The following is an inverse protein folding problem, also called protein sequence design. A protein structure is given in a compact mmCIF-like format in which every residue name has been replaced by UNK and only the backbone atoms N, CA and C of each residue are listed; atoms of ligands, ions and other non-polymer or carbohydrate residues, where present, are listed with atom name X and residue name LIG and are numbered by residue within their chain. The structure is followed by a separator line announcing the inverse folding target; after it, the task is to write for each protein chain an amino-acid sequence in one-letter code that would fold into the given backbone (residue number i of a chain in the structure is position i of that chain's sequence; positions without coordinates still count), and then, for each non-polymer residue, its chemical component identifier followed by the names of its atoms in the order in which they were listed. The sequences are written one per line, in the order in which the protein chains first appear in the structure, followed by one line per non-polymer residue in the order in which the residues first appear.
data_IF_742279436392
#
_entry.id   IF_742279436392
#
_cell.length_a   1.000
_cell.length_b   1.000
_cell.length_c   1.000
_cell.angle_alpha   90.00
_cell.angle_beta   90.00
_cell.angle_gamma   90.00
#
_symmetry.space_group_name_H-M   'P 1'
#
loop_
_entity.id
_entity.type
_entity.pdbx_description
1 polymer ?
#
# COMPACT_ATOMS: atom_id res chain seq x y z
N UNK A 1 -6.48 -14.05 2.65
CA UNK A 1 -7.34 -12.98 2.26
C UNK A 1 -7.10 -11.92 2.60
N UNK A 2 -7.70 -10.53 2.08
CA UNK A 2 -7.13 -9.45 2.31
C UNK A 2 -9.07 -8.82 2.84
N UNK A 3 -8.61 -8.12 4.45
CA UNK A 3 -9.36 -7.64 4.99
C UNK A 3 -9.13 -5.97 4.73
N UNK A 4 -10.27 -5.07 4.16
CA UNK A 4 -9.93 -4.19 4.59
C UNK A 4 -11.32 -3.26 6.00
N UNK A 5 -10.34 -2.36 6.22
CA UNK A 5 -10.98 -1.72 7.10
C UNK A 5 -10.61 -0.36 7.14
N UNK A 6 -11.68 0.46 7.30
CA UNK A 6 -11.97 1.76 7.29
C UNK A 6 -12.29 2.62 8.58
N UNK A 7 -11.47 3.50 9.10
CA UNK A 7 -11.64 4.11 10.87
C UNK A 7 -11.61 5.47 10.10
N UNK A 8 -12.33 6.32 10.64
CA UNK A 8 -12.49 7.25 10.72
C UNK A 8 -12.49 8.29 12.01
N UNK A 9 -11.88 8.82 12.09
CA UNK A 9 -11.81 10.09 13.47
C UNK A 9 -11.71 11.08 13.42
N UNK A 10 -11.63 12.27 14.60
CA UNK A 10 -11.91 13.42 14.53
C UNK A 10 -10.63 14.00 13.77
N UNK A 11 -11.18 15.44 13.39
CA UNK A 11 -9.94 15.92 12.53
C UNK A 11 -8.59 16.27 13.54
N UNK A 12 -7.00 16.51 12.94
CA UNK A 12 -6.59 16.32 13.39
C UNK A 12 -6.35 17.89 13.83
N UNK A 13 -5.76 19.04 14.44
CA UNK A 13 -5.53 20.72 14.71
C UNK A 13 -4.82 20.84 13.51
N UNK A 14 -3.67 19.71 13.16
CA UNK A 14 -2.37 20.24 12.42
C UNK A 14 -2.40 19.65 11.26
N UNK A 15 -3.85 19.83 10.47
CA UNK A 15 -4.24 18.90 8.96
C UNK A 15 -2.99 19.26 7.80
N UNK A 16 -2.29 20.53 8.12
CA UNK A 16 -1.35 21.07 7.20
C UNK A 16 -0.33 20.82 6.83
N UNK A 17 0.74 19.65 7.28
CA UNK A 17 1.28 19.35 7.16
C UNK A 17 2.12 17.58 6.43
N UNK A 18 2.72 17.58 5.49
CA UNK A 18 2.53 16.67 4.41
C UNK A 18 3.46 15.26 4.59
N UNK A 19 3.74 15.24 6.41
CA UNK A 19 4.48 13.91 6.50
C UNK A 19 4.27 13.01 7.17
N UNK A 20 2.46 12.69 7.48
CA UNK A 20 2.00 11.84 8.52
C UNK A 20 1.62 10.67 8.47
N UNK A 21 2.84 9.48 7.50
CA UNK A 21 2.48 8.58 7.16
C UNK A 21 2.78 7.69 8.64
N UNK A 22 3.93 7.98 8.80
CA UNK A 22 4.64 7.37 9.54
C UNK A 22 4.18 7.81 11.04
N UNK A 23 3.33 8.63 11.12
CA UNK A 23 2.90 9.27 12.61
C UNK A 23 1.58 8.67 12.80
N UNK A 24 0.68 8.16 11.87
CA UNK A 24 -0.34 7.49 11.79
C UNK A 24 -0.06 6.01 11.86
N UNK A 25 1.17 5.69 11.24
CA UNK A 25 1.42 4.40 11.68
C UNK A 25 1.64 4.11 12.85
N UNK A 26 2.55 4.91 13.35
CA UNK A 26 2.82 4.94 14.93
C UNK A 26 1.80 5.08 15.82
N UNK A 27 0.93 5.57 15.38
CA UNK A 27 -0.20 6.29 16.33
C UNK A 27 -0.95 4.55 16.32
N UNK A 28 -1.27 4.28 14.89
CA UNK A 28 -1.91 2.99 15.23
C UNK A 28 -1.40 1.91 16.04
N UNK A 29 0.12 1.60 15.78
CA UNK A 29 0.60 0.85 16.18
C UNK A 29 0.79 1.14 17.75
N UNK A 30 0.85 1.84 18.16
CA UNK A 30 1.29 2.44 20.01
C UNK A 30 -0.28 2.02 20.36
N UNK A 31 -1.56 1.53 19.74
CA UNK A 31 -2.70 1.25 20.66
C UNK A 31 -2.56 -0.21 20.64
N UNK A 32 -1.67 -1.03 20.73
CA UNK A 32 -1.75 -2.61 20.37
C UNK A 32 -0.27 -2.78 21.13
N UNK A 33 -0.24 -3.94 21.72
CA UNK A 33 1.46 -4.34 22.83
C UNK A 33 2.07 -4.67 21.95
N UNK A 34 1.56 -5.89 21.05
CA UNK A 34 2.25 -6.64 20.29
C UNK A 34 2.64 -6.16 18.90
N UNK A 35 3.59 -4.75 18.66
CA UNK A 35 3.48 -3.48 17.00
C UNK A 35 3.79 -4.80 16.51
N UNK A 36 4.71 -5.29 16.23
CA UNK A 36 5.40 -5.73 15.33
C UNK A 36 4.59 -6.26 14.65
N UNK A 37 3.59 -7.31 15.32
CA UNK A 37 3.03 -8.31 14.16
C UNK A 37 2.20 -7.82 13.71
N UNK A 38 1.18 -6.57 14.28
CA UNK A 38 0.63 -5.64 13.71
C UNK A 38 0.62 -5.22 12.21
N UNK A 39 2.21 -4.47 12.74
CA UNK A 39 3.19 -3.94 11.52
C UNK A 39 3.03 -4.87 10.40
N UNK A 40 3.50 -6.30 10.60
CA UNK A 40 3.62 -7.04 9.43
C UNK A 40 2.30 -7.56 8.87
N UNK A 41 1.29 -7.60 9.57
CA UNK A 41 -0.05 -7.98 9.20
C UNK A 41 -0.26 -6.84 8.15
N UNK A 42 -0.71 -5.34 8.43
CA UNK A 42 -0.68 -4.45 7.62
C UNK A 42 0.07 -4.24 6.25
N UNK A 43 -0.78 -4.79 4.91
CA UNK A 43 0.05 -4.63 3.57
C UNK A 43 -0.52 -3.26 2.90
N UNK A 44 -1.27 -2.63 3.27
CA UNK A 44 -1.74 -1.28 2.80
C UNK A 44 -2.55 -0.55 4.29
N UNK A 45 -1.77 0.88 3.76
CA UNK A 45 -1.81 1.72 4.99
C UNK A 45 -2.51 3.01 3.87
N UNK A 46 -3.68 4.02 3.89
CA UNK A 46 -3.69 5.12 3.38
C UNK A 46 -4.79 6.12 4.08
N UNK A 47 -4.71 7.18 4.00
CA UNK A 47 -5.29 8.06 4.82
C UNK A 47 -5.50 9.15 3.96
N UNK A 48 -6.72 9.93 4.46
CA UNK A 48 -7.42 11.38 3.49
C UNK A 48 -7.84 12.08 5.01
N UNK A 49 -7.45 13.34 4.85
CA UNK A 49 -7.88 14.19 6.19
C UNK A 49 -8.58 15.30 5.03
N UNK A 50 -9.74 15.34 5.96
CA UNK A 50 -10.88 16.28 5.22
C UNK A 50 -11.41 16.82 6.64
N UNK A 51 -12.96 17.05 6.74
CA UNK A 51 -13.28 17.11 7.81
C UNK A 51 -12.94 16.30 9.14
N UNK A 52 -12.82 14.81 8.60
CA UNK A 52 -12.41 13.37 9.37
C UNK A 52 -11.16 13.42 8.65
N UNK A 53 -10.31 12.93 9.67
CA UNK A 53 -8.95 11.79 9.37
C UNK A 53 -10.10 10.87 9.02
N UNK A 54 -9.81 9.89 8.07
CA UNK A 54 -10.17 8.58 6.96
C UNK A 54 -8.66 7.95 7.03
N UNK A 55 -9.01 6.39 7.89
CA UNK A 55 -7.64 5.54 7.62
C UNK A 55 -7.62 4.78 7.36
N UNK A 56 -7.82 4.14 6.25
CA UNK A 56 -8.18 2.85 5.71
C UNK A 56 -6.97 1.72 5.42
N UNK A 57 -7.10 0.50 5.81
CA UNK A 57 -5.95 -0.17 6.33
C UNK A 57 -6.08 -1.61 5.14
N UNK A 58 -5.21 -1.82 4.82
CA UNK A 58 -5.62 -3.26 4.25
C UNK A 58 -4.55 -4.65 5.42
N UNK A 59 -5.52 -5.46 5.58
CA UNK A 59 -4.97 -6.65 6.92
C UNK A 59 -4.95 -7.93 6.16
N UNK A 60 -4.10 -8.25 6.58
CA UNK A 60 -3.93 -9.88 5.89
C UNK A 60 -3.60 -11.34 7.00
N UNK A 61 -4.63 -11.63 6.66
CA UNK A 61 -5.36 -12.55 7.64
C UNK A 61 -6.54 -12.40 8.54
N UNK A 62 -7.52 -13.56 8.76
CA UNK A 62 -8.47 -13.16 9.29
C UNK A 62 -8.35 -13.21 11.13
N UNK A 63 -6.87 -13.93 12.22
CA UNK A 63 -6.85 -13.77 12.96
C UNK A 63 -6.46 -11.85 13.59
N UNK A 64 -5.76 -11.62 12.61
CA UNK A 64 -5.65 -10.06 12.80
C UNK A 64 -6.45 -9.07 12.70
N UNK A 65 -7.35 -9.01 12.02
CA UNK A 65 -8.18 -8.78 11.02
C UNK A 65 -9.30 -8.36 12.72
N UNK A 66 -9.74 -9.56 13.06
CA UNK A 66 -10.37 -9.73 13.98
C UNK A 66 -9.92 -9.54 15.40
N UNK A 67 -8.65 -9.30 15.81
CA UNK A 67 -7.98 -8.82 17.02
C UNK A 67 -7.82 -7.41 17.13
N UNK A 68 -7.80 -6.84 15.58
CA UNK A 68 -7.38 -5.33 15.54
C UNK A 68 -9.21 -4.45 15.66
N UNK A 69 -10.09 -5.08 15.20
CA UNK A 69 -11.38 -4.97 15.19
C UNK A 69 -11.49 -5.22 16.57
N UNK A 70 -11.42 -6.05 17.15
CA UNK A 70 -12.23 -6.76 18.77
C UNK A 70 -11.53 -5.44 19.54
N UNK A 71 -10.31 -4.85 19.71
CA UNK A 71 -9.72 -3.98 20.28
C UNK A 71 -10.25 -2.77 19.76
N UNK A 72 -10.83 -2.49 18.41
CA UNK A 72 -11.18 -1.48 18.52
C UNK A 72 -12.21 -0.56 19.13
N UNK A 73 -13.20 -2.07 19.10
CA UNK A 73 -14.55 -1.69 19.28
C UNK A 73 -14.47 -2.04 21.23
N UNK A 74 -13.71 -2.53 21.63
CA UNK A 74 -13.46 -2.47 22.95
C UNK A 74 -13.00 -1.41 23.59
N UNK A 75 -12.51 -0.45 22.97
CA UNK A 75 -11.89 0.70 23.21
C UNK A 75 -12.74 2.08 22.79
N UNK A 76 -14.10 2.20 22.58
CA UNK A 76 -14.31 2.98 21.82
C UNK A 76 -14.26 4.70 22.21
N UNK A 77 -13.59 4.83 23.65
CA UNK A 77 -12.72 6.33 23.76
C UNK A 77 -11.76 6.16 23.62
N UNK A 78 -11.30 5.08 22.71
CA UNK A 78 -9.42 4.99 22.21
C UNK A 78 -9.46 6.70 21.32
N UNK A 79 -8.32 7.39 22.39
CA UNK A 79 -7.53 8.21 21.42
C UNK A 79 -6.44 7.81 20.76
N UNK A 80 -6.32 8.01 18.93
CA UNK A 80 -5.16 8.60 18.18
C UNK A 80 -4.31 9.47 18.90
N UNK A 81 -3.28 9.59 19.46
CA UNK A 81 -2.56 11.18 19.51
C UNK A 81 -1.39 10.70 18.25
N UNK A 82 -1.81 11.94 17.06
CA UNK A 82 -0.91 11.80 16.25
C UNK A 82 0.04 13.34 16.43
N UNK A 83 1.21 13.15 16.62
CA UNK A 83 2.00 14.81 16.44
C UNK A 83 1.79 15.86 17.80
N UNK A 84 1.76 14.99 18.78
CA UNK A 84 0.71 15.36 19.89
C UNK A 84 -0.67 16.15 19.86
N UNK A 85 -1.58 15.83 18.60
CA UNK A 85 -3.20 16.03 18.71
C UNK A 85 -3.88 14.54 18.44
N UNK A 86 -4.94 14.56 19.66
CA UNK A 86 -6.03 13.94 19.68
C UNK A 86 -7.14 13.46 18.86
N UNK A 87 -6.88 12.84 18.42
CA UNK A 87 -8.07 12.53 17.69
C UNK A 87 -8.69 11.12 17.80
N UNK A 88 -10.02 11.71 18.19
CA UNK A 88 -11.50 10.45 18.89
C UNK A 88 -12.03 9.94 17.77
N UNK A 89 -12.05 8.39 18.13
CA UNK A 89 -12.86 7.57 16.85
C UNK A 89 -14.34 8.02 16.96
N UNK A 90 -14.66 7.88 15.75
CA UNK A 90 -15.72 8.46 15.19
C UNK A 90 -16.64 6.86 14.43
N UNK A 91 -16.11 6.44 13.72
CA UNK A 91 -16.62 5.32 13.20
C UNK A 91 -15.90 4.18 12.67
N UNK A 92 -16.14 2.95 12.34
CA UNK A 92 -15.23 2.13 11.94
C UNK A 92 -16.33 1.52 10.74
N UNK A 93 -15.71 1.15 9.95
CA UNK A 93 -16.43 0.52 8.85
C UNK A 93 -15.89 -0.60 8.31
N UNK A 94 -16.57 -1.75 7.92
CA UNK A 94 -15.80 -3.05 7.59
C UNK A 94 -15.96 -3.26 5.96
N UNK A 95 -14.87 -3.55 5.54
CA UNK A 95 -15.81 -3.90 4.05
C UNK A 95 -14.68 -5.21 4.08
N UNK A 96 -15.12 -6.62 3.50
CA UNK A 96 -14.64 -7.56 3.62
C UNK A 96 -14.56 -7.53 1.32
N UNK A 97 -13.16 -6.99 1.06
CA UNK A 97 -13.42 -7.32 -0.54
C UNK A 97 -12.93 -8.85 -0.07
N UNK A 98 -13.67 -9.52 -1.06
CA UNK A 98 -13.49 -10.90 -1.48
C UNK A 98 -12.84 -10.55 -2.56
N UNK A 99 -11.58 -10.40 -3.13
CA UNK A 99 -11.15 -10.18 -4.22
C UNK A 99 -11.97 -11.48 -5.06
N UNK A 100 -12.68 -11.52 -5.78
CA UNK A 100 -13.04 -13.01 -6.09
C UNK A 100 -12.63 -12.55 -7.51
N UNK A 101 -11.94 -13.24 -7.87
CA UNK A 101 -10.95 -12.87 -8.79
C UNK A 101 -11.60 -13.50 -10.18
N UNK A 102 -12.59 -13.07 -10.42
CA UNK A 102 -12.78 -12.25 -11.56
C UNK A 102 -12.30 -11.26 -12.65
N UNK A 103 -11.21 -11.27 -12.90
CA UNK A 103 -10.58 -10.29 -13.04
C UNK A 103 -11.41 -10.31 -14.53
N UNK A 104 -12.07 -9.39 -14.68
CA UNK A 104 -13.21 -9.03 -15.88
C UNK A 104 -12.14 -9.05 -17.44
N UNK A 105 -13.58 -9.29 -18.35
CA UNK A 105 -13.11 -9.71 -19.84
C UNK A 105 -11.81 -9.10 -20.11
N UNK A 106 -10.32 -9.41 -20.04
CA UNK A 106 -9.30 -9.12 -20.37
C UNK A 106 -9.28 -8.75 -22.12
N UNK A 107 -10.29 -7.18 -22.56
CA UNK A 107 -9.98 -7.51 -23.74
C UNK A 107 -8.94 -5.77 -23.88
N UNK A 108 -7.78 -6.17 -24.61
CA UNK A 108 -6.80 -5.10 -24.95
C UNK A 108 -5.94 -4.26 -23.90
N UNK A 109 -5.76 -5.23 -23.07
CA UNK A 109 -4.99 -4.50 -21.76
C UNK A 109 -3.43 -4.89 -22.94
N UNK A 110 -3.14 -3.19 -23.51
CA UNK A 110 -1.49 -3.12 -23.75
C UNK A 110 -1.14 -1.92 -22.84
N UNK A 111 -1.52 -1.78 -22.43
CA UNK A 111 -1.24 -0.43 -21.31
C UNK A 111 -2.00 -0.06 -19.61
N UNK A 112 -1.14 0.10 -18.72
CA UNK A 112 -1.41 0.50 -17.44
C UNK A 112 -0.87 1.73 -16.79
N UNK A 113 -1.78 2.12 -15.90
CA UNK A 113 -0.94 3.03 -15.06
C UNK A 113 -0.60 2.95 -13.68
N UNK A 114 0.58 3.12 -13.56
CA UNK A 114 1.23 2.94 -12.07
C UNK A 114 1.24 4.69 -11.13
N UNK A 115 0.29 4.80 -10.43
CA UNK A 115 0.36 6.11 -9.74
C UNK A 115 0.75 5.95 -8.31
N UNK A 116 1.96 6.94 -7.98
CA UNK A 116 2.83 6.80 -6.65
C UNK A 116 2.05 7.77 -5.98
N UNK A 117 0.86 8.10 -4.94
CA UNK A 117 0.22 8.97 -4.39
C UNK A 117 1.19 9.62 -3.08
N UNK A 118 2.13 8.58 -2.80
CA UNK A 118 3.25 9.16 -1.24
C UNK A 118 4.60 9.19 -2.00
N UNK A 119 5.36 10.00 -1.33
CA UNK A 119 6.80 9.81 -2.08
C UNK A 119 7.21 8.39 -1.90
N UNK A 120 7.41 7.69 -2.50
CA UNK A 120 8.24 6.36 -3.01
C UNK A 120 9.65 6.43 -3.18
N UNK A 121 10.71 5.31 -2.54
CA UNK A 121 11.56 4.79 -3.05
C UNK A 121 11.79 3.38 -3.22
N UNK A 122 12.43 3.00 -3.55
CA UNK A 122 12.77 1.53 -3.84
C UNK A 122 14.45 1.17 -3.27
N UNK A 123 14.50 0.46 -1.90
CA UNK A 123 15.93 -0.03 -1.23
C UNK A 123 15.70 -1.43 -1.89
N UNK A 124 17.21 -1.82 -2.17
CA UNK A 124 17.67 -2.94 -2.23
C UNK A 124 19.41 -3.34 -1.77
N UNK A 125 19.64 -4.21 -1.19
CA UNK A 125 21.51 -4.19 -0.67
C UNK A 125 21.84 -2.64 -0.04
N UNK A 126 20.50 -2.16 0.78
CA UNK A 126 20.79 -0.73 1.28
C UNK A 126 21.37 0.42 0.43
N UNK A 127 20.94 0.07 -1.28
CA UNK A 127 21.14 1.22 -1.91
C UNK A 127 19.77 1.62 -2.10
N UNK A 128 19.51 3.18 -1.74
CA UNK A 128 17.98 3.53 -2.64
C UNK A 128 18.28 4.15 -4.03
N UNK A 129 17.17 3.50 -4.47
CA UNK A 129 16.95 3.77 -5.71
C UNK A 129 15.87 4.99 -6.11
N UNK A 130 15.91 5.83 -6.66
CA UNK A 130 15.20 6.79 -7.15
C UNK A 130 14.48 6.60 -8.29
N UNK A 131 15.00 5.78 -9.50
CA UNK A 131 14.00 5.48 -10.37
C UNK A 131 14.47 3.74 -10.80
N UNK A 132 13.23 3.11 -9.59
CA UNK A 132 13.32 1.69 -10.28
C UNK A 132 12.81 1.13 -11.12
N UNK A 133 13.60 0.40 -11.87
CA UNK A 133 13.36 0.43 -12.78
C UNK A 133 11.64 -0.67 -13.23
N UNK A 134 10.88 -1.03 -13.91
CA UNK A 134 9.60 -1.37 -13.58
C UNK A 134 9.73 -3.05 -13.13
N UNK A 135 10.34 -3.78 -13.82
CA UNK A 135 10.39 -5.32 -13.44
C UNK A 135 10.88 -5.32 -11.80
N UNK A 136 11.58 -4.45 -11.20
CA UNK A 136 11.28 -4.08 -9.72
C UNK A 136 10.23 -3.90 -8.85
N UNK A 137 9.73 -2.36 -9.30
CA UNK A 137 8.38 -1.93 -8.58
C UNK A 137 7.21 -3.69 -8.72
N UNK A 138 7.32 -4.12 -9.41
CA UNK A 138 5.79 -5.36 -10.19
C UNK A 138 6.85 -6.35 -9.25
N UNK A 139 8.06 -6.90 -9.17
CA UNK A 139 8.51 -7.57 -8.65
C UNK A 139 8.14 -7.53 -7.14
N UNK A 140 8.55 -6.39 -6.86
CA UNK A 140 7.92 -5.91 -5.58
C UNK A 140 6.32 -5.86 -4.95
N UNK A 141 5.86 -5.57 -5.72
CA UNK A 141 4.28 -5.94 -5.61
C UNK A 141 3.85 -7.47 -6.00
N UNK A 142 4.29 -7.79 -6.69
CA UNK A 142 4.13 -9.77 -6.83
C UNK A 142 4.57 -10.76 -5.75
N UNK A 143 5.55 -10.42 -5.11
CA UNK A 143 6.23 -11.09 -3.97
C UNK A 143 4.97 -10.52 -2.83
N UNK A 144 4.44 -9.54 -2.71
CA UNK A 144 3.21 -9.06 -1.50
C UNK A 144 2.14 -10.09 -1.86
N UNK A 145 1.87 -10.16 -3.20
CA UNK A 145 0.43 -10.89 -3.60
C UNK A 145 0.35 -12.19 -3.29
N UNK A 146 1.65 -12.61 -3.66
CA UNK A 146 1.79 -14.75 -3.69
C UNK A 146 1.69 -14.64 -2.18
N UNK A 147 1.81 -13.57 -0.98
CA UNK A 147 2.43 -13.84 0.22
C UNK A 147 0.25 -13.74 0.18
N UNK A 148 -0.35 -13.20 -0.33
CA UNK A 148 -1.81 -13.43 0.27
C UNK A 148 -3.04 -14.48 -0.68
N UNK A 149 -2.46 -14.55 -2.30
CA UNK A 149 -2.60 -15.26 -3.13
C UNK A 149 -1.59 -16.13 -3.64
N UNK A 150 -1.06 -17.23 -3.17
CA UNK A 150 -0.33 -18.05 -3.53
C UNK A 150 -0.96 -18.46 -4.72
N UNK A 151 -0.23 -18.03 -6.07
CA UNK A 151 -0.12 -18.49 -7.78
C UNK A 151 0.87 -19.73 -7.89
N UNK A 152 0.39 -20.67 -8.88
CA UNK A 152 1.43 -21.73 -9.19
C UNK A 152 2.33 -20.82 -10.48
N UNK A 153 2.65 -19.80 -10.51
CA UNK A 153 3.67 -19.09 -11.51
C UNK A 153 4.86 -19.03 -11.10
N UNK A 154 5.87 -19.50 -11.92
CA UNK A 154 7.07 -19.55 -11.64
C UNK A 154 7.78 -17.84 -11.73
N UNK A 155 7.76 -17.43 -10.55
CA UNK A 155 8.55 -16.14 -10.46
C UNK A 155 9.89 -16.01 -11.30
N UNK A 156 10.39 -16.65 -11.51
CA UNK A 156 11.80 -16.44 -12.40
C UNK A 156 11.29 -16.06 -13.65
N UNK A 157 11.00 -16.89 -14.05
CA UNK A 157 10.58 -17.05 -15.57
C UNK A 157 8.90 -15.89 -15.48
N UNK A 158 8.26 -15.54 -15.06
CA UNK A 158 7.71 -14.00 -14.56
C UNK A 158 8.22 -13.06 -14.54
N UNK A 159 9.60 -12.74 -14.38
CA UNK A 159 10.53 -11.80 -13.99
C UNK A 159 11.29 -11.39 -15.31
N UNK A 160 11.39 -12.33 -15.77
CA UNK A 160 12.14 -12.40 -16.93
C UNK A 160 11.37 -11.93 -18.15
N UNK A 161 10.17 -12.89 -18.28
CA UNK A 161 8.97 -11.91 -19.22
C UNK A 161 8.75 -10.93 -19.04
N UNK A 162 8.45 -9.71 -17.82
CA UNK A 162 8.27 -9.01 -17.77
C UNK A 162 9.65 -7.77 -18.13
N UNK A 163 10.71 -8.62 -17.61
CA UNK A 163 11.80 -7.56 -18.56
C UNK A 163 11.95 -7.42 -19.70
N UNK A 164 11.35 -8.67 -20.45
CA UNK A 164 11.58 -8.40 -21.97
C UNK A 164 9.79 -7.96 -22.19
N UNK A 165 9.01 -7.79 -21.85
CA UNK A 165 7.54 -7.61 -22.28
C UNK A 165 7.33 -6.09 -22.10
N UNK A 166 7.75 -5.48 -20.54
CA UNK A 166 7.38 -4.38 -20.37
C UNK A 166 8.17 -3.03 -20.36
N UNK A 167 7.36 -2.24 -21.33
CA UNK A 167 8.05 -0.71 -21.80
C UNK A 167 7.76 0.00 -21.04
N UNK A 168 8.28 1.11 -20.44
CA UNK A 168 7.88 2.54 -19.79
C UNK A 168 7.97 3.18 -21.14
N UNK A 169 6.51 3.73 -21.34
CA UNK A 169 6.06 5.09 -22.29
C UNK A 169 6.03 6.30 -21.11
N UNK A 170 5.31 6.89 -20.71
CA UNK A 170 5.47 8.58 -20.34
C UNK A 170 5.19 8.36 -19.03
N UNK A 171 6.09 9.25 -18.10
CA UNK A 171 6.49 9.36 -16.77
C UNK A 171 6.45 10.87 -16.62
N UNK A 172 5.66 11.29 -15.14
CA UNK A 172 5.93 12.03 -14.59
C UNK A 172 6.59 12.13 -13.26
N UNK A 173 7.92 12.66 -13.38
CA UNK A 173 8.39 12.57 -12.18
C UNK A 173 8.49 14.04 -11.18
N UNK A 174 8.20 14.13 -9.45
CA UNK A 174 7.95 15.05 -8.71
C UNK A 174 8.77 14.52 -7.66
N UNK A 175 10.26 15.20 -7.16
CA UNK A 175 11.01 14.67 -5.80
C UNK A 175 10.16 15.72 -4.94
N UNK A 176 10.03 14.90 -3.66
CA UNK A 176 9.46 15.28 -2.63
C UNK A 176 10.41 15.09 -1.52
N UNK A 177 11.06 16.03 -0.76
CA UNK A 177 11.39 15.51 0.71
C UNK A 177 10.55 15.35 1.59
N UNK A 178 11.26 14.05 2.16
CA UNK A 178 10.24 13.76 3.39
C UNK A 178 10.73 13.31 4.61
N UNK A 179 10.20 13.32 5.81
CA UNK A 179 10.67 13.49 7.12
C UNK A 179 10.87 11.77 7.24
N UNK A 180 11.92 11.06 7.49
CA UNK A 180 11.54 10.32 8.24
C UNK A 180 12.43 9.67 9.66
N UNK A 181 12.39 8.32 10.03
CA UNK A 181 13.36 8.69 11.53
C UNK A 181 14.43 8.96 11.50
N UNK A 182 15.48 8.68 10.44
CA UNK A 182 16.82 8.99 10.21
C UNK A 182 17.12 9.60 9.58
N UNK A 183 16.33 10.86 9.22
CA UNK A 183 16.33 12.39 9.15
C UNK A 183 15.39 12.46 7.92
N UNK A 184 16.63 13.49 6.74
CA UNK A 184 15.45 14.09 5.67
C UNK A 184 15.34 13.21 4.16
N UNK A 185 14.60 12.54 3.83
CA UNK A 185 15.10 11.65 2.22
C UNK A 185 14.07 11.90 1.20
N UNK A 186 14.52 11.64 -0.04
CA UNK A 186 13.96 12.38 -1.19
C UNK A 186 13.11 11.35 -1.34
N UNK A 187 11.87 11.23 -1.64
CA UNK A 187 11.13 10.42 -2.54
C UNK A 187 10.80 11.36 -4.13
N UNK A 188 10.13 10.00 -4.60
CA UNK A 188 9.64 10.69 -5.47
C UNK A 188 8.28 9.95 -6.03
N UNK A 189 7.17 11.35 -6.58
CA UNK A 189 6.29 10.99 -6.66
C UNK A 189 5.92 11.36 -7.76
N UNK A 190 5.36 9.96 -8.50
CA UNK A 190 5.06 9.87 -10.25
C UNK A 190 3.81 9.55 -10.49
N UNK A 191 3.58 9.02 -11.77
CA UNK A 191 3.06 8.20 -12.88
C UNK A 191 3.99 7.54 -13.69
N UNK A 192 3.66 6.62 -14.12
CA UNK A 192 4.49 5.64 -15.31
C UNK A 192 3.37 4.67 -15.70
N UNK A 193 3.37 5.34 -17.30
CA UNK A 193 2.88 4.43 -18.16
C UNK A 193 3.25 3.03 -18.80
N UNK A 194 2.95 1.76 -18.59
CA UNK A 194 3.66 0.52 -19.00
C UNK A 194 2.73 0.50 -20.61
N UNK A 195 3.51 -0.16 -21.01
CA UNK A 195 3.22 -1.05 -22.54
C UNK A 195 3.54 -2.33 -22.54
N UNK A 196 2.76 -3.41 -22.39
CA UNK A 196 2.87 -4.89 -23.04
C UNK A 196 3.55 -4.85 -24.22
N UNK A 197 4.48 -5.26 -24.87
CA UNK A 197 4.40 -5.88 -26.44
C UNK A 197 4.19 -7.08 -26.56
N UNK A 198 4.52 -8.23 -25.64
CA UNK A 198 3.62 -9.40 -25.76
C UNK A 198 2.90 -9.85 -24.93
N UNK A 199 1.71 -10.30 -24.75
CA UNK A 199 0.80 -10.40 -24.72
C UNK A 199 0.33 -12.63 -24.65
N UNK A 200 0.74 -13.03 -25.19
CA UNK A 200 0.86 -14.52 -25.64
C UNK A 200 1.16 -15.32 -24.28
N UNK A 201 1.54 -14.49 -23.24
CA UNK A 201 1.28 -15.72 -21.78
C UNK A 201 0.30 -15.02 -21.16
N UNK A 202 -0.84 -15.48 -21.46
CA UNK A 202 -2.34 -15.13 -20.86
C UNK A 202 -2.27 -15.05 -18.95
N UNK A 203 -1.73 -16.18 -18.74
CA UNK A 203 -1.47 -16.57 -17.39
C UNK A 203 -0.75 -15.15 -16.62
N UNK A 204 0.76 -15.04 -17.42
CA UNK A 204 1.47 -13.77 -16.50
C UNK A 204 0.71 -12.64 -16.83
N UNK A 205 -0.74 -12.47 -17.93
CA UNK A 205 -0.81 -10.79 -18.25
C UNK A 205 -2.29 -11.12 -16.78
N UNK A 206 -3.02 -12.05 -16.65
CA UNK A 206 -3.88 -12.45 -15.69
C UNK A 206 -2.86 -11.67 -14.65
N UNK A 207 -1.98 -12.59 -14.32
CA UNK A 207 -1.37 -12.25 -12.66
C UNK A 207 -0.49 -10.87 -12.39
N UNK A 208 -0.92 -10.34 -13.65
CA UNK A 208 -0.03 -8.75 -14.02
C UNK A 208 -1.57 -7.82 -13.11
N UNK A 209 -2.07 -8.60 -13.47
CA UNK A 209 -3.68 -7.15 -13.54
C UNK A 209 -4.94 -7.97 -12.09
#
# INVERSE_FOLDING_TARGET
MLYLLRIQFTKPEWAKKSDFYYAILGAILNLFEDQSTVYTSILKLSFSVGEQLEINMGIQGEEWYNMIVSHLLSHPEQELSINGSKCSLKQINFHFDLFDGEVGEYRDFNKFILRFHSPTFVRQQNITYLLPTPERIIASLMSKFEQIYPSNIDQADFKKWLKNTLFVGECKLESRLIQIKQGKKTGIVWFWTYYLSDKTNIDYVKYLY
#
